data_IF_661004373960
#
_entry.id   IF_661004373960
#
_cell.length_a   1.000
_cell.length_b   1.000
_cell.length_c   1.000
_cell.angle_alpha   90.00
_cell.angle_beta   90.00
_cell.angle_gamma   90.00
#
_symmetry.space_group_name_H-M   'P 1'
#
loop_
_entity.id
_entity.type
_entity.pdbx_description
1 polymer ?
#
# COMPACT_ATOMS: atom_id res chain seq x y z
N UNK A 1 -0.09 5.50 -32.71
CA UNK A 1 -1.38 5.70 -31.69
C UNK A 1 -2.16 4.44 -31.29
N UNK A 2 -1.52 3.08 -31.66
CA UNK A 2 -2.43 1.89 -31.19
C UNK A 2 -1.92 1.19 -29.94
N UNK A 3 -1.40 1.85 -28.81
CA UNK A 3 -1.30 1.49 -27.60
C UNK A 3 -1.77 1.43 -26.66
N UNK A 4 -2.72 2.40 -26.37
CA UNK A 4 -3.42 2.82 -25.69
C UNK A 4 -4.89 2.11 -25.16
N UNK A 5 -5.35 1.41 -26.51
CA UNK A 5 -6.53 1.03 -26.31
C UNK A 5 -6.63 -0.90 -25.83
N UNK A 6 -5.91 -1.59 -25.29
CA UNK A 6 -5.21 -2.82 -25.39
C UNK A 6 -5.39 -2.56 -23.37
N UNK A 7 -5.14 -1.84 -22.53
CA UNK A 7 -5.08 -1.80 -21.56
C UNK A 7 -6.41 -1.37 -20.74
N UNK A 8 -7.51 -1.24 -21.60
CA UNK A 8 -9.09 -0.53 -21.36
C UNK A 8 -9.93 -1.99 -21.19
N UNK A 9 -9.73 -2.64 -22.30
CA UNK A 9 -10.81 -4.23 -22.51
C UNK A 9 -10.56 -5.15 -21.66
N UNK A 10 -9.05 -5.44 -20.63
CA UNK A 10 -8.58 -5.88 -19.89
C UNK A 10 -9.49 -5.88 -18.57
N UNK A 11 -9.42 -4.25 -18.15
CA UNK A 11 -10.04 -3.73 -16.55
C UNK A 11 -11.09 -4.66 -17.21
N UNK A 12 -12.69 -4.12 -17.97
CA UNK A 12 -13.83 -4.24 -18.53
C UNK A 12 -13.92 -5.71 -18.45
N UNK A 13 -13.41 -6.57 -18.58
CA UNK A 13 -13.36 -8.15 -18.63
C UNK A 13 -13.20 -8.65 -17.22
N UNK A 14 -12.42 -8.43 -16.53
CA UNK A 14 -12.22 -8.82 -14.88
C UNK A 14 -13.54 -8.23 -14.27
N UNK A 15 -14.02 -6.94 -14.50
CA UNK A 15 -14.95 -6.09 -14.14
C UNK A 15 -16.47 -6.87 -14.22
N UNK A 16 -16.33 -8.01 -15.40
CA UNK A 16 -17.68 -8.39 -15.79
C UNK A 16 -17.41 -9.78 -14.99
N UNK A 17 -16.24 -9.90 -15.44
CA UNK A 17 -15.58 -11.57 -14.64
C UNK A 17 -15.97 -11.85 -13.10
N UNK A 18 -15.92 -10.89 -12.64
CA UNK A 18 -16.54 -10.93 -11.15
C UNK A 18 -17.94 -10.65 -10.55
N UNK A 19 -19.01 -10.36 -11.97
CA UNK A 19 -19.95 -10.38 -11.72
C UNK A 19 -20.82 -10.98 -12.29
N UNK A 20 -20.43 -11.96 -12.50
CA UNK A 20 -20.92 -13.55 -13.21
C UNK A 20 -20.20 -14.65 -12.01
N UNK A 21 -20.05 -13.96 -11.43
CA UNK A 21 -20.12 -15.10 -10.11
C UNK A 21 -21.21 -15.65 -9.88
N UNK A 22 -21.43 -16.97 -9.68
CA UNK A 22 -22.53 -17.76 -9.18
C UNK A 22 -22.76 -17.42 -8.02
N UNK A 23 -24.25 -16.51 -7.82
CA UNK A 23 -24.60 -16.83 -6.64
C UNK A 23 -25.60 -18.15 -6.42
N UNK A 24 -25.03 -19.27 -5.87
CA UNK A 24 -25.53 -20.39 -5.23
C UNK A 24 -26.77 -19.99 -4.40
N UNK A 25 -28.05 -20.14 -5.08
CA UNK A 25 -29.07 -20.60 -3.93
C UNK A 25 -29.06 -21.94 -3.30
N UNK A 26 -28.65 -21.51 -2.00
CA UNK A 26 -29.02 -23.12 -1.22
C UNK A 26 -30.56 -23.20 -0.86
N UNK A 27 -30.86 -24.71 -0.71
CA UNK A 27 -32.29 -24.95 -0.39
C UNK A 27 -33.02 -25.17 0.66
N UNK A 28 -34.37 -25.78 0.48
CA UNK A 28 -34.98 -25.94 2.32
C UNK A 28 -34.33 -26.06 3.30
N UNK A 29 -35.25 -25.46 4.01
CA UNK A 29 -35.71 -24.95 5.50
C UNK A 29 -34.02 -25.21 6.67
N UNK A 30 -34.19 -23.55 6.37
CA UNK A 30 -32.29 -23.13 7.24
C UNK A 30 -33.81 -22.31 8.54
N UNK A 31 -33.86 -22.90 9.63
CA UNK A 31 -34.48 -22.48 10.83
C UNK A 31 -33.77 -21.41 11.16
N UNK A 32 -34.14 -20.05 11.07
CA UNK A 32 -33.80 -19.04 10.95
C UNK A 32 -34.65 -17.97 12.43
N UNK A 33 -34.10 -17.64 13.17
CA UNK A 33 -34.55 -17.08 14.15
C UNK A 33 -33.46 -15.51 14.65
N UNK A 34 -34.39 -14.82 14.98
CA UNK A 34 -33.51 -13.27 14.64
C UNK A 34 -34.20 -12.38 16.38
N UNK A 35 -33.62 -13.10 17.61
CA UNK A 35 -34.32 -12.25 18.76
C UNK A 35 -35.73 -13.08 19.28
N UNK A 36 -35.95 -13.05 20.64
CA UNK A 36 -36.70 -13.68 20.75
C UNK A 36 -36.65 -14.74 22.07
N UNK A 37 -37.50 -15.88 21.92
CA UNK A 37 -36.93 -17.05 22.78
C UNK A 37 -36.37 -17.94 22.27
N UNK A 38 -35.43 -18.61 23.16
CA UNK A 38 -34.32 -19.67 22.66
C UNK A 38 -35.11 -20.57 21.56
N UNK A 39 -34.32 -20.72 20.65
CA UNK A 39 -34.64 -21.76 19.42
C UNK A 39 -34.14 -23.52 20.39
N UNK A 40 -35.39 -24.04 20.20
CA UNK A 40 -35.23 -25.27 20.89
C UNK A 40 -35.86 -26.68 19.84
N UNK A 41 -34.66 -27.54 19.61
CA UNK A 41 -34.57 -28.47 18.63
C UNK A 41 -34.88 -29.87 19.50
N UNK A 42 -36.17 -30.04 19.61
CA UNK A 42 -36.52 -31.28 20.44
C UNK A 42 -35.75 -32.35 19.70
N UNK A 43 -36.12 -33.39 20.74
CA UNK A 43 -35.81 -34.93 20.52
C UNK A 43 -36.79 -35.68 19.55
N UNK A 44 -36.08 -36.61 18.73
CA UNK A 44 -36.62 -37.36 17.35
C UNK A 44 -36.98 -36.22 16.28
N UNK A 45 -36.40 -35.04 15.95
CA UNK A 45 -36.51 -33.98 15.53
C UNK A 45 -35.11 -33.94 14.55
N UNK A 46 -34.98 -34.00 13.46
CA UNK A 46 -34.10 -33.56 12.42
C UNK A 46 -34.06 -32.24 11.41
N UNK A 47 -33.02 -31.30 11.66
CA UNK A 47 -33.29 -30.05 11.14
C UNK A 47 -31.45 -30.19 10.47
N UNK A 48 -31.48 -29.33 9.43
CA UNK A 48 -30.19 -29.45 8.34
C UNK A 48 -29.29 -28.58 9.08
N UNK A 49 -29.51 -26.96 9.01
CA UNK A 49 -29.01 -25.85 10.00
C UNK A 49 -29.91 -25.43 10.72
N UNK A 50 -29.58 -24.96 11.99
CA UNK A 50 -29.56 -23.85 13.00
C UNK A 50 -29.01 -23.06 12.91
N UNK A 51 -29.55 -21.66 12.86
CA UNK A 51 -28.91 -20.31 12.68
C UNK A 51 -29.89 -20.08 13.47
N UNK A 52 -29.45 -19.42 15.51
CA UNK A 52 -29.36 -18.40 16.27
C UNK A 52 -28.98 -16.75 16.16
N UNK A 53 -29.60 -16.26 16.05
CA UNK A 53 -28.99 -14.48 16.35
C UNK A 53 -29.54 -13.75 17.70
N UNK A 54 -28.35 -13.55 18.81
CA UNK A 54 -29.29 -12.65 20.17
C UNK A 54 -29.91 -13.48 20.83
N UNK A 55 -29.81 -14.64 20.64
CA UNK A 55 -30.72 -15.63 21.58
C UNK A 55 -30.11 -17.08 21.54
N UNK A 56 -29.96 -17.82 22.86
CA UNK A 56 -29.64 -19.19 23.29
C UNK A 56 -30.21 -20.41 22.07
N UNK A 57 -29.43 -21.50 21.22
CA UNK A 57 -29.97 -22.65 21.28
C UNK A 57 -29.79 -23.84 21.71
N UNK A 58 -31.16 -24.27 22.05
CA UNK A 58 -31.06 -25.69 22.86
C UNK A 58 -31.36 -26.54 21.98
N UNK A 59 -30.59 -27.71 21.54
CA UNK A 59 -30.17 -28.69 20.81
C UNK A 59 -30.60 -29.68 21.33
N UNK A 60 -31.45 -30.75 21.07
CA UNK A 60 -32.09 -31.92 21.88
C UNK A 60 -32.01 -33.46 20.60
N UNK A 61 -32.34 -32.98 19.37
CA UNK A 61 -32.30 -33.55 18.34
C UNK A 61 -31.22 -33.89 17.38
N UNK A 62 -31.21 -33.89 16.26
CA UNK A 62 -29.89 -34.10 15.13
C UNK A 62 -29.93 -32.83 14.38
N UNK A 63 -29.04 -32.29 14.42
CA UNK A 63 -28.93 -31.72 13.27
C UNK A 63 -27.25 -31.84 12.29
N UNK A 64 -27.94 -31.99 11.12
CA UNK A 64 -27.16 -32.76 9.86
C UNK A 64 -25.31 -32.30 9.26
N UNK A 65 -25.69 -30.54 9.29
CA UNK A 65 -24.48 -29.94 8.91
C UNK A 65 -24.16 -29.09 9.75
N UNK A 66 -24.77 -27.79 10.60
CA UNK A 66 -24.26 -26.63 11.27
C UNK A 66 -25.28 -26.30 12.24
N UNK A 67 -24.77 -26.08 13.50
CA UNK A 67 -25.54 -24.75 14.21
C UNK A 67 -24.61 -23.23 14.37
N UNK A 68 -24.88 -22.27 14.00
CA UNK A 68 -24.63 -21.10 14.12
C UNK A 68 -25.22 -20.97 15.14
N UNK A 69 -24.74 -20.29 15.92
CA UNK A 69 -25.07 -19.12 17.33
C UNK A 69 -24.64 -17.88 17.20
N UNK A 70 -25.19 -16.81 17.53
CA UNK A 70 -24.41 -15.33 17.25
C UNK A 70 -24.65 -14.63 18.50
N UNK A 71 -23.67 -14.36 19.70
CA UNK A 71 -24.61 -13.43 20.51
C UNK A 71 -25.40 -14.53 21.54
N UNK A 72 -25.39 -15.80 21.40
CA UNK A 72 -25.84 -16.37 22.37
C UNK A 72 -25.10 -17.95 23.02
N UNK A 73 -25.78 -18.49 23.96
CA UNK A 73 -25.14 -19.85 23.99
C UNK A 73 -25.87 -21.01 23.54
N UNK A 74 -24.96 -21.92 23.29
CA UNK A 74 -25.09 -23.35 22.80
C UNK A 74 -25.90 -24.12 24.08
N UNK A 75 -26.60 -24.92 24.08
CA UNK A 75 -26.73 -25.86 25.00
C UNK A 75 -26.87 -27.25 24.15
N UNK A 76 -26.03 -27.95 24.44
CA UNK A 76 -25.99 -29.54 23.28
C UNK A 76 -26.75 -30.79 24.44
N UNK A 77 -27.79 -31.30 24.74
CA UNK A 77 -28.49 -31.81 25.54
C UNK A 77 -27.96 -33.42 25.42
N UNK A 78 -28.33 -34.03 25.94
CA UNK A 78 -27.45 -35.11 25.59
C UNK A 78 -27.91 -36.57 24.87
N UNK A 79 -29.00 -36.28 24.36
CA UNK A 79 -29.64 -36.82 22.75
C UNK A 79 -29.57 -36.20 21.68
N UNK A 80 -28.48 -34.69 21.77
CA UNK A 80 -28.07 -34.34 20.51
C UNK A 80 -26.92 -34.74 19.93
N UNK A 81 -27.44 -34.54 18.30
CA UNK A 81 -26.57 -35.20 17.46
C UNK A 81 -26.13 -34.16 16.31
N UNK A 82 -24.97 -33.78 16.68
CA UNK A 82 -24.05 -32.09 15.38
C UNK A 82 -23.20 -32.75 15.22
N UNK A 83 -23.39 -32.17 13.29
CA UNK A 83 -21.64 -32.18 12.89
C UNK A 83 -20.81 -31.25 13.48
N UNK A 84 -21.20 -30.06 13.13
CA UNK A 84 -20.41 -29.02 13.57
C UNK A 84 -21.09 -27.72 14.45
N UNK A 85 -20.36 -27.42 15.32
CA UNK A 85 -21.19 -26.24 16.57
C UNK A 85 -20.23 -24.90 16.13
N UNK A 86 -21.18 -23.71 15.96
CA UNK A 86 -20.06 -22.21 15.62
C UNK A 86 -20.88 -21.83 16.45
N UNK A 87 -20.23 -21.10 17.61
CA UNK A 87 -20.26 -19.84 18.70
C UNK A 87 -19.57 -18.77 18.43
N UNK A 88 -20.12 -17.44 18.17
CA UNK A 88 -19.99 -16.23 17.95
C UNK A 88 -20.32 -15.39 18.83
N UNK A 89 -19.91 -15.72 19.95
CA UNK A 89 -19.79 -14.34 21.23
C UNK A 89 -20.40 -15.14 22.06
N UNK A 90 -20.13 -16.39 22.65
CA UNK A 90 -20.97 -16.79 24.00
C UNK A 90 -20.69 -18.45 24.44
N UNK A 91 -20.78 -19.30 24.66
CA UNK A 91 -20.27 -20.43 25.73
C UNK A 91 -21.32 -22.05 24.94
N UNK A 92 -20.54 -22.64 24.57
CA UNK A 92 -21.17 -23.85 23.92
C UNK A 92 -20.75 -25.35 25.31
N UNK A 93 -22.04 -24.94 26.25
CA UNK A 93 -22.32 -26.30 26.75
C UNK A 93 -22.62 -27.91 25.98
N UNK A 94 -21.71 -28.43 26.56
CA UNK A 94 -22.27 -30.01 25.34
C UNK A 94 -22.08 -31.02 27.06
N UNK A 95 -23.47 -31.65 26.49
CA UNK A 95 -23.87 -32.49 27.69
C UNK A 95 -24.32 -33.39 26.62
N UNK A 96 -23.96 -33.48 25.11
CA UNK A 96 -24.25 -34.45 24.66
C UNK A 96 -23.38 -35.80 24.86
N UNK A 97 -24.01 -37.29 24.67
CA UNK A 97 -23.28 -38.07 24.82
C UNK A 97 -22.48 -38.80 23.75
N UNK A 98 -22.60 -37.68 22.65
CA UNK A 98 -21.99 -38.01 21.37
C UNK A 98 -21.20 -36.59 21.11
N UNK A 99 -19.89 -36.49 20.80
CA UNK A 99 -18.96 -35.22 20.68
C UNK A 99 -19.40 -34.99 19.42
N UNK A 100 -20.03 -33.61 18.42
CA UNK A 100 -19.68 -32.92 17.51
C UNK A 100 -18.13 -33.63 16.36
N UNK A 101 -18.72 -34.33 14.97
CA UNK A 101 -17.71 -35.08 14.46
C UNK A 101 -17.09 -34.07 13.90
N UNK A 102 -17.49 -33.26 13.16
CA UNK A 102 -16.48 -32.02 12.91
C UNK A 102 -15.77 -31.26 13.88
N UNK A 103 -16.79 -30.60 15.01
CA UNK A 103 -16.00 -29.82 16.74
C UNK A 103 -16.95 -28.79 17.01
N UNK A 104 -16.26 -28.03 17.70
CA UNK A 104 -17.09 -26.95 18.14
C UNK A 104 -16.13 -25.63 18.50
N UNK A 105 -16.36 -24.97 17.35
CA UNK A 105 -15.60 -23.19 17.17
C UNK A 105 -16.35 -22.48 18.59
N UNK A 106 -15.59 -21.93 19.43
CA UNK A 106 -15.94 -20.93 20.52
C UNK A 106 -14.87 -19.76 19.97
N UNK A 107 -16.00 -18.85 19.44
CA UNK A 107 -15.28 -17.47 19.37
C UNK A 107 -16.29 -16.02 19.98
N UNK A 108 -15.28 -16.34 20.99
CA UNK A 108 -16.04 -15.05 21.70
C UNK A 108 -15.07 -13.84 21.71
N UNK A 109 -16.47 -12.81 21.28
CA UNK A 109 -16.06 -11.43 21.41
C UNK A 109 -15.94 -10.96 22.65
N UNK A 110 -15.00 -11.45 23.92
CA UNK A 110 -14.55 -10.93 24.93
C UNK A 110 -14.13 -9.35 24.30
N UNK A 111 -14.47 -8.71 25.40
CA UNK A 111 -14.07 -6.90 25.67
C UNK A 111 -12.37 -7.26 25.25
N UNK A 112 -11.93 -8.13 25.49
CA UNK A 112 -10.26 -8.38 25.29
C UNK A 112 -10.02 -8.17 23.38
N UNK A 113 -11.03 -8.86 22.86
CA UNK A 113 -10.81 -9.02 21.13
C UNK A 113 -11.35 -7.46 20.84
N UNK A 114 -12.33 -6.88 20.98
CA UNK A 114 -13.05 -6.05 21.03
C UNK A 114 -12.07 -4.94 20.92
N UNK A 115 -11.31 -4.68 22.66
CA UNK A 115 -10.02 -3.88 22.41
C UNK A 115 -9.09 -3.76 21.39
N UNK A 116 -8.92 -5.02 21.30
CA UNK A 116 -6.92 -5.71 20.84
C UNK A 116 -7.47 -5.32 19.20
N UNK A 117 -8.78 -5.61 18.60
CA UNK A 117 -9.16 -5.07 16.98
C UNK A 117 -9.31 -4.00 17.05
N UNK A 118 -10.19 -3.10 18.30
CA UNK A 118 -10.09 -1.43 17.97
C UNK A 118 -8.79 -0.61 17.86
N UNK A 119 -7.70 -1.48 18.94
CA UNK A 119 -6.54 -0.67 19.22
C UNK A 119 -5.52 -0.76 17.55
N UNK A 120 -5.97 -2.16 17.10
CA UNK A 120 -5.18 -3.21 15.99
C UNK A 120 -6.24 -1.97 14.59
N UNK A 121 -7.64 -1.50 14.76
CA UNK A 121 -7.91 -0.57 13.44
C UNK A 121 -7.39 1.06 13.95
N UNK A 122 -7.05 1.48 14.77
CA UNK A 122 -6.84 2.76 15.28
C UNK A 122 -5.44 3.12 15.13
N UNK A 123 -4.47 2.03 15.33
CA UNK A 123 -3.35 1.62 14.52
C UNK A 123 -3.29 1.60 13.20
N UNK A 124 -4.12 1.20 12.35
CA UNK A 124 -4.06 0.89 10.96
C UNK A 124 -4.51 2.26 9.66
N UNK A 125 -5.66 2.74 11.03
CA UNK A 125 -6.00 4.38 10.03
C UNK A 125 -5.23 5.14 10.57
N UNK A 126 -4.59 5.16 11.57
CA UNK A 126 -3.06 6.40 11.98
C UNK A 126 -1.84 6.08 10.98
N UNK A 127 -1.62 4.88 10.44
CA UNK A 127 -0.64 4.83 9.39
C UNK A 127 -1.34 5.48 8.08
N UNK A 128 -2.20 4.74 7.97
CA UNK A 128 -2.95 5.21 6.65
C UNK A 128 -2.68 6.91 6.63
N UNK A 129 -3.20 7.36 7.82
CA UNK A 129 -3.58 9.65 7.78
C UNK A 129 -2.03 9.72 7.98
N UNK A 130 -1.18 9.01 9.11
CA UNK A 130 0.30 9.35 8.33
C UNK A 130 0.97 9.20 7.12
N UNK A 131 0.23 8.15 6.11
CA UNK A 131 0.76 7.71 4.74
C UNK A 131 0.31 9.15 4.05
N UNK A 132 -0.93 9.75 4.44
CA UNK A 132 -1.86 10.73 3.19
C UNK A 132 -1.07 12.27 3.82
N UNK A 133 -0.74 12.49 4.75
CA UNK A 133 -0.39 13.79 5.24
C UNK A 133 1.27 13.94 4.80
N UNK A 134 2.38 12.59 5.01
CA UNK A 134 3.35 12.72 4.04
C UNK A 134 3.27 13.07 3.15
N UNK A 135 2.49 12.35 2.25
CA UNK A 135 2.46 12.32 0.89
C UNK A 135 2.03 13.59 0.49
N UNK A 136 0.72 14.20 0.88
CA UNK A 136 0.23 16.10 0.86
C UNK A 136 1.89 16.60 0.69
N UNK A 137 2.34 16.58 2.25
CA UNK A 137 3.80 17.03 2.34
C UNK A 137 4.76 17.16 1.20
N UNK A 138 5.16 15.77 0.62
CA UNK A 138 5.71 15.55 -0.37
C UNK A 138 5.40 16.54 -1.73
N UNK A 139 3.90 16.39 -1.89
CA UNK A 139 3.48 16.86 -2.93
C UNK A 139 3.79 18.62 -2.64
N UNK A 140 3.55 19.15 -2.10
CA UNK A 140 3.59 20.78 -1.71
C UNK A 140 5.56 21.15 -1.75
N UNK A 141 6.24 20.26 -0.97
CA UNK A 141 7.77 20.11 -0.96
C UNK A 141 7.97 20.27 -2.59
N UNK A 142 7.51 18.93 -3.04
CA UNK A 142 8.16 18.78 -4.76
C UNK A 142 7.82 19.46 -5.52
N UNK A 143 6.30 20.08 -5.16
CA UNK A 143 5.91 21.37 -6.13
C UNK A 143 6.50 22.79 -5.92
N UNK A 144 6.78 23.25 -4.55
CA UNK A 144 7.68 24.13 -4.31
C UNK A 144 9.33 24.13 -4.93
N UNK A 145 9.88 23.14 -4.38
CA UNK A 145 11.02 22.81 -5.22
C UNK A 145 10.91 22.65 -6.71
N UNK A 146 10.44 22.23 -7.34
CA UNK A 146 10.26 22.63 -9.10
C UNK A 146 9.43 23.63 -9.89
N UNK A 147 9.33 24.62 -9.01
CA UNK A 147 8.73 25.90 -9.16
C UNK A 147 9.92 27.00 -9.05
N UNK A 148 10.42 26.73 -8.06
CA UNK A 148 11.91 27.14 -7.73
C UNK A 148 13.00 27.03 -8.97
N UNK A 149 12.80 26.08 -9.30
CA UNK A 149 14.13 25.38 -10.07
C UNK A 149 13.88 25.62 -11.67
N UNK A 150 12.63 25.66 -11.81
CA UNK A 150 12.17 25.91 -12.87
C UNK A 150 12.89 26.57 -14.08
N UNK A 151 13.71 27.76 -13.76
CA UNK A 151 14.53 28.45 -15.17
C UNK A 151 15.84 28.13 -15.50
N UNK A 152 16.31 26.97 -14.29
CA UNK A 152 17.30 26.09 -14.76
C UNK A 152 17.06 24.43 -15.29
N UNK A 153 15.94 24.49 -15.32
CA UNK A 153 15.17 22.74 -15.94
C UNK A 153 15.37 22.42 -17.17
N UNK A 154 14.85 23.86 -18.33
CA UNK A 154 14.64 23.74 -19.57
C UNK A 154 16.05 22.71 -20.25
N UNK A 155 17.08 23.45 -19.87
CA UNK A 155 18.19 22.51 -20.71
C UNK A 155 18.73 21.19 -20.11
N UNK A 156 17.48 20.18 -19.18
CA UNK A 156 17.53 18.89 -18.61
C UNK A 156 17.13 17.95 -19.91
N UNK A 157 15.71 18.41 -20.17
CA UNK A 157 14.81 17.47 -20.64
C UNK A 157 16.28 16.76 -21.84
N UNK A 158 16.52 17.03 -22.80
CA UNK A 158 17.19 17.08 -23.66
C UNK A 158 18.52 15.70 -23.79
N UNK A 159 18.59 15.42 -21.84
CA UNK A 159 19.77 14.89 -21.76
C UNK A 159 18.99 13.56 -21.34
N UNK A 160 18.17 13.71 -20.41
CA UNK A 160 17.16 12.77 -20.34
C UNK A 160 16.79 11.61 -20.95
N UNK A 161 15.93 12.18 -21.94
CA UNK A 161 15.68 11.80 -23.33
C UNK A 161 16.77 10.54 -24.09
N UNK A 162 17.61 11.49 -24.13
CA UNK A 162 19.21 10.77 -25.23
C UNK A 162 19.87 9.63 -24.22
N UNK A 163 20.10 9.31 -22.92
CA UNK A 163 20.73 8.89 -22.26
C UNK A 163 20.72 8.47 -20.84
N UNK A 164 19.10 8.43 -20.47
CA UNK A 164 18.93 7.75 -18.84
C UNK A 164 19.52 6.43 -18.86
N UNK A 165 19.97 5.48 -19.29
CA UNK A 165 20.52 4.45 -18.74
C UNK A 165 22.07 4.57 -18.00
N UNK A 166 22.60 5.48 -19.17
CA UNK A 166 23.97 6.61 -18.65
C UNK A 166 23.83 7.15 -17.62
N UNK A 167 23.18 7.84 -17.25
CA UNK A 167 22.68 8.70 -16.02
C UNK A 167 22.20 7.69 -15.05
N UNK A 168 21.20 6.64 -15.10
CA UNK A 168 21.20 5.74 -13.90
C UNK A 168 22.56 5.25 -13.59
N UNK A 169 23.60 4.61 -14.51
CA UNK A 169 24.54 4.08 -14.56
C UNK A 169 25.80 4.95 -13.67
N UNK A 170 25.89 6.58 -14.05
CA UNK A 170 26.25 7.28 -13.33
C UNK A 170 26.26 7.46 -11.67
N UNK A 171 24.60 7.22 -11.64
CA UNK A 171 24.26 7.23 -10.05
C UNK A 171 24.91 6.43 -9.32
N UNK A 172 24.29 5.23 -10.18
CA UNK A 172 24.24 3.62 -9.37
C UNK A 172 26.21 3.44 -8.65
N UNK A 173 26.86 3.97 -9.63
CA UNK A 173 28.61 4.10 -9.67
C UNK A 173 28.69 4.89 -8.42
N UNK A 174 28.33 6.29 -8.30
CA UNK A 174 28.43 7.08 -7.33
C UNK A 174 28.18 6.84 -6.22
N UNK A 175 27.05 6.04 -5.57
CA UNK A 175 26.24 5.58 -4.50
C UNK A 175 27.37 4.41 -4.32
N UNK A 176 27.53 3.38 -4.96
CA UNK A 176 28.39 2.82 -4.93
C UNK A 176 29.83 3.28 -4.00
N UNK A 177 30.50 4.31 -4.59
CA UNK A 177 31.60 4.98 -4.37
C UNK A 177 31.52 5.55 -3.04
N UNK A 178 29.80 6.24 -2.58
CA UNK A 178 29.47 6.92 -1.65
C UNK A 178 29.86 5.70 -0.29
N UNK A 179 28.88 4.53 -0.48
CA UNK A 179 28.62 3.49 0.17
C UNK A 179 30.35 2.95 0.85
N UNK A 180 30.97 2.76 -0.20
CA UNK A 180 32.02 2.36 -0.29
C UNK A 180 33.11 3.21 0.71
N UNK A 181 33.12 4.69 0.54
CA UNK A 181 33.83 5.64 1.56
C UNK A 181 33.04 5.90 2.71
N UNK A 182 31.78 5.87 2.49
CA UNK A 182 31.23 5.64 4.15
C UNK A 182 31.47 4.72 5.35
N UNK A 183 31.72 3.69 4.46
CA UNK A 183 32.55 2.23 5.19
C UNK A 183 33.76 2.47 5.62
N UNK A 184 34.68 3.13 4.45
CA UNK A 184 36.22 3.45 5.10
C UNK A 184 36.03 4.90 6.27
N UNK A 185 35.28 5.68 6.22
CA UNK A 185 35.07 6.77 7.18
C UNK A 185 35.28 5.78 8.48
N UNK A 186 33.85 5.03 8.51
CA UNK A 186 33.44 4.48 9.81
C UNK A 186 34.95 3.72 10.47
N UNK A 187 35.73 3.38 9.87
CA UNK A 187 36.70 3.23 10.54
C UNK A 187 37.96 3.89 11.74
N UNK A 188 37.71 5.25 11.51
CA UNK A 188 37.83 6.45 11.63
C UNK A 188 36.84 7.44 12.50
N UNK A 189 37.71 7.94 13.92
CA UNK A 189 36.98 8.52 15.14
C UNK A 189 36.13 9.84 14.53
N UNK A 190 37.19 10.53 13.90
CA UNK A 190 36.43 11.20 12.37
C UNK A 190 35.92 11.71 11.42
N UNK A 191 35.80 10.25 11.04
CA UNK A 191 34.95 9.74 9.69
C UNK A 191 33.32 9.54 10.60
N UNK A 192 32.78 9.60 10.82
CA UNK A 192 31.33 9.10 11.31
C UNK A 192 30.81 10.24 11.01
N UNK A 193 30.84 11.66 11.74
CA UNK A 193 30.39 13.06 11.57
C UNK A 193 30.50 13.31 9.91
N UNK A 194 31.69 12.94 9.43
CA UNK A 194 32.18 13.11 8.12
C UNK A 194 31.36 12.48 6.66
N UNK A 195 31.17 10.83 7.09
CA UNK A 195 30.03 10.10 6.29
C UNK A 195 28.31 10.45 6.48
N UNK A 196 28.37 10.98 8.01
CA UNK A 196 27.09 11.88 8.01
C UNK A 196 26.59 12.46 6.96
N UNK A 197 27.47 13.72 6.81
CA UNK A 197 27.88 14.75 6.72
C UNK A 197 27.78 14.26 4.94
N UNK A 198 28.61 13.08 4.51
CA UNK A 198 28.56 13.12 3.08
C UNK A 198 27.09 11.90 2.69
N UNK A 199 26.49 11.59 3.35
CA UNK A 199 24.90 10.82 3.44
C UNK A 199 24.02 11.77 3.61
N UNK A 200 23.78 13.10 4.15
CA UNK A 200 23.30 14.40 4.03
C UNK A 200 23.39 14.76 2.66
N UNK A 201 24.43 15.48 2.11
CA UNK A 201 24.56 15.73 0.58
C UNK A 201 24.28 14.99 -0.50
N UNK A 202 24.45 13.40 -0.38
CA UNK A 202 24.40 12.71 -1.62
C UNK A 202 22.56 12.48 -1.84
N UNK A 203 21.77 12.67 0.14
CA UNK A 203 20.23 12.99 -0.27
C UNK A 203 19.87 14.38 -1.07
N UNK A 204 20.44 15.62 -0.36
CA UNK A 204 20.37 16.45 -1.26
C UNK A 204 20.16 16.41 -2.61
N UNK A 205 21.29 15.72 -3.33
CA UNK A 205 21.60 15.69 -4.43
C UNK A 205 21.09 14.90 -5.66
N UNK A 206 19.97 13.83 -4.65
CA UNK A 206 18.81 13.07 -4.97
C UNK A 206 18.15 13.63 -5.23
N UNK A 207 17.81 14.66 -4.20
CA UNK A 207 15.97 15.01 -3.95
C UNK A 207 16.24 16.45 -5.11
N UNK A 208 17.41 17.46 -5.52
CA UNK A 208 17.47 17.73 -6.26
C UNK A 208 17.43 17.06 -7.89
N UNK A 209 18.06 15.99 -8.05
CA UNK A 209 18.27 15.64 -8.96
C UNK A 209 16.59 14.59 -9.37
N UNK A 210 15.87 14.50 -8.53
CA UNK A 210 14.29 13.99 -8.64
C UNK A 210 13.36 14.75 -9.33
N UNK A 211 13.45 16.28 -9.27
CA UNK A 211 12.83 17.55 -9.75
C UNK A 211 12.83 17.17 -11.31
N UNK A 212 14.40 17.15 -11.98
CA UNK A 212 13.76 17.32 -13.82
C UNK A 212 13.63 15.88 -14.16
N UNK A 213 13.76 14.23 -12.81
CA UNK A 213 12.93 13.32 -13.17
C UNK A 213 11.47 13.24 -13.67
N UNK A 214 11.17 14.03 -12.98
CA UNK A 214 9.34 13.98 -12.18
C UNK A 214 8.88 15.13 -13.14
N UNK A 215 9.36 16.26 -13.66
CA UNK A 215 9.50 16.39 -15.23
C UNK A 215 8.92 16.05 -16.34
N UNK A 216 10.30 15.12 -16.38
CA UNK A 216 10.01 14.24 -17.51
C UNK A 216 9.18 13.43 -17.64
N UNK A 217 8.40 12.38 -16.88
CA UNK A 217 7.78 11.61 -16.33
C UNK A 217 6.33 12.45 -16.53
N UNK A 218 6.33 13.16 -16.24
CA UNK A 218 5.52 14.32 -16.35
C UNK A 218 4.69 14.49 -17.47
N UNK A 219 5.75 15.50 -18.18
CA UNK A 219 5.57 15.56 -20.10
C UNK A 219 5.39 14.30 -20.70
N UNK A 220 6.12 13.37 -20.31
CA UNK A 220 5.36 11.97 -21.46
C UNK A 220 3.98 11.40 -20.60
N UNK A 221 3.48 11.81 -19.48
CA UNK A 221 2.25 10.93 -19.10
C UNK A 221 1.17 11.98 -19.40
N UNK A 222 1.16 13.05 -18.99
CA UNK A 222 0.65 13.81 -18.83
C UNK A 222 -0.60 14.75 -20.49
N UNK A 223 -1.65 14.52 -20.18
CA UNK A 223 -1.85 15.18 -21.75
C UNK A 223 -1.04 16.45 -22.39
N UNK A 224 -1.29 16.84 -23.75
CA UNK A 224 -1.06 17.88 -23.82
C UNK A 224 -1.88 19.09 -23.79
N UNK A 225 -2.99 19.48 -23.36
CA UNK A 225 -4.09 20.14 -23.08
C UNK A 225 -3.34 20.69 -21.46
N UNK A 226 -2.87 19.76 -20.06
CA UNK A 226 -2.46 19.98 -18.98
C UNK A 226 -1.02 20.73 -19.21
N UNK A 227 -0.23 20.50 -20.52
CA UNK A 227 0.97 21.60 -20.66
C UNK A 227 0.64 22.78 -20.98
N UNK A 228 -0.48 23.50 -21.56
CA UNK A 228 -0.91 25.02 -21.64
C UNK A 228 -1.47 25.28 -20.81
N UNK A 229 -1.61 24.65 -19.58
CA UNK A 229 -1.61 25.26 -17.74
C UNK A 229 -0.49 26.15 -17.51
N UNK A 230 -0.87 27.26 -16.54
CA UNK A 230 0.17 27.88 -15.81
C UNK A 230 0.98 26.68 -15.35
N UNK A 231 2.55 27.59 -14.79
CA UNK A 231 3.29 26.49 -14.48
C UNK A 231 3.59 25.86 -12.74
N UNK A 232 2.36 26.26 -12.22
CA UNK A 232 2.36 25.86 -10.93
C UNK A 232 1.46 24.91 -10.97
N UNK A 233 0.01 25.04 -12.07
CA UNK A 233 -0.78 23.93 -11.93
C UNK A 233 -0.14 22.39 -12.69
N UNK A 234 1.02 22.80 -13.56
CA UNK A 234 1.61 21.98 -14.11
C UNK A 234 2.68 21.20 -13.00
N UNK A 235 3.50 22.37 -12.45
CA UNK A 235 3.95 21.36 -11.21
C UNK A 235 3.18 20.55 -10.59
N UNK A 236 2.56 21.00 -10.11
CA UNK A 236 1.38 20.24 -9.07
C UNK A 236 0.83 19.26 -9.46
N UNK A 237 0.20 19.09 -11.10
CA UNK A 237 0.13 17.81 -11.37
C UNK A 237 1.01 16.69 -11.62
N UNK A 238 2.79 17.15 -12.15
CA UNK A 238 3.78 15.96 -11.98
C UNK A 238 3.87 15.79 -10.70
N UNK A 239 4.59 16.89 -9.38
CA UNK A 239 4.21 15.73 -8.16
C UNK A 239 3.55 15.18 -7.92
N UNK A 240 1.86 15.07 -7.49
CA UNK A 240 1.02 14.24 -7.65
C UNK A 240 1.09 13.46 -8.59
N UNK A 241 1.43 13.38 -9.51
CA UNK A 241 1.54 12.34 -10.20
C UNK A 241 2.87 11.17 -10.22
N UNK A 242 3.76 11.93 -9.53
CA UNK A 242 5.11 11.39 -9.20
C UNK A 242 4.86 10.63 -7.78
N UNK A 243 4.13 11.20 -6.76
CA UNK A 243 3.89 10.83 -5.14
C UNK A 243 2.96 9.71 -5.37
N UNK A 244 2.02 9.72 -6.46
CA UNK A 244 0.79 8.82 -6.58
C UNK A 244 1.71 7.62 -6.93
N UNK A 245 2.73 7.16 -7.89
CA UNK A 245 3.37 6.19 -8.35
C UNK A 245 4.36 5.55 -7.18
N UNK A 246 4.79 6.58 -6.37
CA UNK A 246 6.20 6.29 -5.34
C UNK A 246 4.92 5.93 -4.17
N UNK A 247 3.93 6.15 -3.58
CA UNK A 247 2.68 5.45 -2.83
C UNK A 247 2.55 4.25 -2.65
N UNK A 248 2.82 3.47 -4.26
CA UNK A 248 2.47 2.20 -4.25
C UNK A 248 3.79 1.25 -3.19
N UNK A 249 3.12 0.24 -2.56
CA UNK A 249 3.94 -0.22 -1.50
C UNK A 249 5.44 -0.90 -2.09
N UNK A 250 5.01 -2.09 -3.31
CA UNK A 250 6.22 -2.62 -4.22
C UNK A 250 6.27 -1.75 -5.20
N UNK A 251 5.62 -1.43 -6.35
CA UNK A 251 6.36 -0.84 -7.35
C UNK A 251 6.81 0.56 -7.33
N UNK A 252 6.27 1.39 -5.95
CA UNK A 252 7.18 2.62 -5.93
C UNK A 252 8.52 2.46 -5.20
N UNK A 253 8.35 1.60 -4.60
CA UNK A 253 9.84 1.45 -3.89
C UNK A 253 11.12 1.36 -5.10
N UNK A 254 10.60 0.45 -5.71
CA UNK A 254 11.50 -0.10 -7.09
C UNK A 254 11.38 1.23 -8.08
N UNK A 255 10.69 1.91 -8.23
CA UNK A 255 10.39 3.28 -8.91
C UNK A 255 11.22 4.35 -8.21
N UNK A 256 11.22 4.60 -6.88
CA UNK A 256 11.68 5.53 -6.19
C UNK A 256 13.57 5.16 -6.23
N UNK A 257 13.83 4.50 -5.83
CA UNK A 257 15.46 3.59 -6.68
C UNK A 257 15.74 3.85 -8.02
N UNK A 258 14.91 3.80 -9.06
CA UNK A 258 15.36 3.98 -10.20
C UNK A 258 15.70 5.35 -10.52
N UNK A 259 14.48 6.35 -9.64
CA UNK A 259 14.27 7.61 -10.62
C UNK A 259 15.13 8.27 -9.23
N UNK A 260 15.43 7.61 -8.00
CA UNK A 260 16.22 8.18 -7.48
C UNK A 260 17.21 8.15 -7.84
N UNK A 261 18.58 6.75 -8.28
CA UNK A 261 19.49 7.02 -8.98
C UNK A 261 19.72 7.77 -10.40
N UNK A 262 19.02 7.76 -11.42
CA UNK A 262 18.58 8.59 -12.28
C UNK A 262 19.00 10.23 -11.79
N UNK A 263 18.11 9.82 -10.80
CA UNK A 263 18.27 12.14 -10.53
C UNK A 263 19.67 12.33 -10.03
N UNK A 264 20.12 11.40 -8.93
CA UNK A 264 21.80 11.18 -8.79
C UNK A 264 22.72 11.60 -9.24
N UNK A 265 22.48 10.70 -10.56
CA UNK A 265 23.18 10.83 -11.85
C UNK A 265 23.10 12.11 -12.56
N UNK A 266 22.18 12.85 -12.64
CA UNK A 266 21.69 14.03 -13.41
C UNK A 266 22.62 14.94 -12.47
N UNK A 267 21.99 14.72 -11.44
CA UNK A 267 22.38 16.45 -10.23
C UNK A 267 23.97 16.56 -10.32
N UNK A 268 25.24 14.92 -10.28
CA UNK A 268 26.19 14.82 -10.50
C UNK A 268 26.81 15.46 -12.17
N UNK A 269 26.14 15.06 -13.23
CA UNK A 269 26.90 15.62 -14.50
C UNK A 269 26.37 17.10 -14.57
N UNK A 270 25.38 17.74 -14.08
CA UNK A 270 24.99 18.96 -14.24
C UNK A 270 26.31 19.60 -13.46
N UNK A 271 26.20 19.80 -12.21
CA UNK A 271 27.08 20.04 -11.61
C UNK A 271 28.79 20.21 -11.65
N UNK A 272 29.02 19.02 -12.34
CA UNK A 272 30.41 19.08 -13.30
C UNK A 272 30.34 19.79 -14.41
N UNK A 273 29.13 19.82 -15.07
CA UNK A 273 29.16 21.18 -16.12
C UNK A 273 28.72 22.50 -15.87
N UNK A 274 28.77 22.96 -15.14
CA UNK A 274 28.85 23.95 -14.02
C UNK A 274 29.98 24.30 -13.61
N UNK A 275 30.62 23.44 -13.22
CA UNK A 275 31.85 23.19 -12.04
C UNK A 275 32.99 24.19 -14.02
N UNK A 276 33.04 22.65 -14.71
CA UNK A 276 33.80 23.19 -16.10
C UNK A 276 33.71 24.44 -16.84
N UNK A 277 32.01 24.84 -16.65
CA UNK A 277 31.96 26.13 -17.28
C UNK A 277 32.37 27.44 -16.74
N UNK A 278 32.34 27.64 -15.28
CA UNK A 278 32.67 28.53 -14.15
C UNK A 278 34.74 28.93 -14.80
N UNK A 279 35.18 27.68 -14.90
CA UNK A 279 36.51 27.61 -14.84
C UNK A 279 36.70 28.25 -16.31
N UNK A 280 36.08 27.81 -17.49
CA UNK A 280 36.64 28.57 -18.80
C UNK A 280 36.63 29.78 -19.08
N UNK A 281 35.45 30.56 -18.02
CA UNK A 281 34.91 31.86 -18.31
C UNK A 281 36.44 32.40 -17.57
N UNK A 282 36.91 31.76 -16.50
CA UNK A 282 37.82 32.53 -15.91
C UNK A 282 39.14 32.88 -16.06
N UNK A 283 39.11 31.34 -17.09
CA UNK A 283 40.42 31.80 -18.20
C UNK A 283 40.40 32.26 -19.18
N UNK A 284 39.12 32.78 -19.74
CA UNK A 284 39.34 33.83 -20.57
C UNK A 284 39.31 35.36 -20.28
N UNK A 285 39.09 35.50 -18.82
CA UNK A 285 39.24 36.92 -18.60
C UNK A 285 40.64 37.29 -17.99
N UNK A 286 41.06 36.48 -17.97
CA UNK A 286 43.06 36.58 -17.80
C UNK A 286 44.02 36.27 -18.86
N UNK A 287 42.94 36.09 -20.47
CA UNK A 287 43.92 36.27 -21.62
C UNK A 287 43.65 37.22 -22.45
N UNK A 288 42.47 38.33 -21.97
CA UNK A 288 42.49 39.37 -22.19
C UNK A 288 42.83 40.90 -21.64
#
# INVERSE_FOLDING_TARGET
MKFRRRYGLGIIIITVLLFFLPKHTLADEIITQVGGYPITVLNGHSVETVLSVGTDARIAGNVTDAVLVINGNVYLEPTAQVDLVIDLGGHVYNSALKNPKTGVFEVNFSEKLLNESLLGGVILLGIWALRVVVSLLGIVFLTGLGYCMRNRLSSSENLLSAAFLRLFGIGTAFLMLLVSLAVLLTLTVFGIPLAALLIILGIVLAVLGLIPVMQFIGTKVLSSRILEYPAITRCLAQSTLFVALVSLPLIGLVFLIVMGLTGLGLALTMGWRHYKRRKRLKLDVTSG
#
